data_IF_522341246473
#
_entry.id   IF_522341246473
#
_cell.length_a   1.000
_cell.length_b   1.000
_cell.length_c   1.000
_cell.angle_alpha   90.00
_cell.angle_beta   90.00
_cell.angle_gamma   90.00
#
_symmetry.space_group_name_H-M   'P 1'
#
loop_
_entity.id
_entity.type
_entity.pdbx_description
1 polymer ?
#
# COMPACT_ATOMS: atom_id res chain seq x y z
N UNK A 1 42.18 -13.52 -71.29
CA UNK A 1 42.77 -13.58 -69.80
C UNK A 1 42.33 -12.76 -69.10
N UNK A 2 41.18 -12.93 -67.99
CA UNK A 2 40.56 -11.88 -67.32
C UNK A 2 41.58 -12.37 -65.75
N UNK A 3 42.19 -11.38 -65.41
CA UNK A 3 42.63 -10.96 -63.86
C UNK A 3 41.47 -10.40 -63.13
N UNK A 4 41.13 -11.57 -62.04
CA UNK A 4 40.36 -11.29 -60.88
C UNK A 4 40.83 -10.12 -59.53
N UNK A 5 40.94 -9.46 -59.88
CA UNK A 5 40.69 -8.33 -58.60
C UNK A 5 40.22 -8.93 -57.49
N UNK A 6 40.94 -9.15 -56.20
CA UNK A 6 40.29 -9.69 -54.91
C UNK A 6 40.35 -8.17 -54.05
N UNK A 7 39.48 -7.66 -53.56
CA UNK A 7 38.92 -6.67 -52.91
C UNK A 7 38.94 -7.03 -51.64
N UNK A 8 39.91 -6.57 -51.19
CA UNK A 8 40.15 -6.78 -49.28
C UNK A 8 39.03 -6.11 -48.69
N UNK A 9 38.53 -6.61 -47.99
CA UNK A 9 37.41 -5.63 -47.41
C UNK A 9 38.10 -5.19 -45.95
N UNK A 10 38.51 -4.02 -45.78
CA UNK A 10 38.78 -3.26 -44.35
C UNK A 10 38.16 -3.48 -43.31
N UNK A 11 38.53 -4.37 -42.51
CA UNK A 11 37.50 -4.09 -41.54
C UNK A 11 37.81 -2.51 -40.51
N UNK A 12 36.82 -1.57 -40.52
CA UNK A 12 36.50 -0.60 -39.75
C UNK A 12 36.18 -1.07 -38.35
N UNK A 13 37.12 -1.59 -37.34
CA UNK A 13 36.28 -1.63 -35.86
C UNK A 13 36.00 -0.04 -35.67
N UNK A 14 35.07 -0.43 -35.42
CA UNK A 14 34.56 0.98 -35.28
C UNK A 14 34.49 1.11 -33.00
N UNK A 15 35.09 2.51 -32.70
CA UNK A 15 35.70 2.95 -31.95
C UNK A 15 34.41 3.29 -30.89
N UNK A 16 33.32 3.15 -31.30
CA UNK A 16 32.17 2.81 -30.54
C UNK A 16 32.11 1.95 -29.14
N UNK A 17 32.61 0.72 -29.44
CA UNK A 17 32.24 -0.64 -28.66
C UNK A 17 33.02 0.03 -27.56
N UNK A 18 34.53 0.11 -27.07
CA UNK A 18 35.26 0.63 -26.38
C UNK A 18 34.62 1.88 -25.16
N UNK A 19 33.58 2.32 -25.45
CA UNK A 19 33.35 3.56 -24.38
C UNK A 19 31.97 2.68 -23.79
N UNK A 20 31.60 1.86 -24.66
CA UNK A 20 30.06 1.22 -24.11
C UNK A 20 30.50 0.90 -22.92
N UNK A 21 31.22 -0.02 -22.94
CA UNK A 21 32.06 -1.39 -21.60
C UNK A 21 32.68 -0.74 -20.78
N UNK A 22 32.78 0.57 -20.74
CA UNK A 22 33.70 0.88 -19.22
C UNK A 22 32.21 1.45 -18.45
N UNK A 23 31.33 1.43 -18.63
CA UNK A 23 29.68 1.82 -17.91
C UNK A 23 28.73 0.60 -17.84
N UNK A 24 29.63 -0.80 -18.03
CA UNK A 24 28.47 -1.62 -17.24
C UNK A 24 28.74 -1.72 -15.78
N UNK A 25 27.95 -1.06 -15.05
CA UNK A 25 27.53 -1.28 -13.86
C UNK A 25 26.72 -2.96 -14.07
N UNK A 26 27.60 -3.42 -12.62
CA UNK A 26 26.33 -5.02 -12.96
C UNK A 26 25.04 -4.59 -12.60
N UNK A 27 23.98 -4.58 -13.28
CA UNK A 27 22.73 -4.41 -13.33
C UNK A 27 22.23 -5.79 -12.22
N UNK A 28 22.60 -5.92 -11.00
CA UNK A 28 22.13 -6.61 -9.80
C UNK A 28 20.62 -6.05 -9.52
N UNK A 29 20.04 -5.22 -10.30
CA UNK A 29 18.57 -4.93 -9.78
C UNK A 29 17.44 -5.75 -10.24
N UNK A 30 16.92 -6.34 -9.86
CA UNK A 30 15.49 -6.63 -9.84
C UNK A 30 14.77 -5.83 -10.60
N UNK A 31 14.44 -6.24 -12.44
CA UNK A 31 13.67 -5.06 -13.17
C UNK A 31 12.55 -4.98 -12.49
N UNK A 32 12.22 -3.68 -12.00
CA UNK A 32 11.31 -3.31 -10.90
C UNK A 32 10.08 -2.81 -11.84
N UNK A 33 10.50 -2.27 -12.98
CA UNK A 33 9.45 -1.81 -14.02
C UNK A 33 10.33 -1.56 -15.11
N UNK A 34 9.70 -2.32 -16.14
CA UNK A 34 10.00 -1.81 -17.51
C UNK A 34 9.32 -1.08 -18.31
N UNK A 35 10.34 0.24 -18.69
CA UNK A 35 9.99 1.45 -19.58
C UNK A 35 8.83 0.97 -20.36
N UNK A 36 9.39 -0.10 -21.28
CA UNK A 36 8.48 -0.32 -22.34
C UNK A 36 6.93 -0.67 -22.02
N UNK A 37 6.70 -1.17 -20.82
CA UNK A 37 5.23 -1.75 -20.28
C UNK A 37 4.45 -0.55 -19.33
N UNK A 38 5.51 0.76 -18.99
CA UNK A 38 5.24 1.67 -18.42
C UNK A 38 4.23 3.06 -19.49
N UNK A 39 4.97 2.83 -20.47
CA UNK A 39 4.83 3.46 -21.76
C UNK A 39 3.21 3.07 -22.28
N UNK A 40 3.23 1.73 -22.24
CA UNK A 40 2.14 1.40 -22.77
C UNK A 40 0.84 1.55 -21.65
N UNK A 41 1.46 1.69 -20.46
CA UNK A 41 0.17 2.47 -19.56
C UNK A 41 -0.43 3.52 -19.61
N UNK A 42 0.01 4.66 -19.83
CA UNK A 42 0.11 5.69 -20.28
C UNK A 42 -1.11 6.06 -21.34
N UNK A 43 -1.63 4.70 -22.08
CA UNK A 43 -2.82 4.70 -22.89
C UNK A 43 -4.27 3.57 -22.23
N UNK A 44 -4.14 3.91 -21.11
CA UNK A 44 -5.40 2.59 -21.06
C UNK A 44 -7.03 3.33 -21.32
N UNK A 45 -7.16 2.48 -22.32
CA UNK A 45 -8.85 3.13 -22.89
C UNK A 45 -9.46 1.22 -22.14
N UNK A 46 -8.78 0.22 -22.12
CA UNK A 46 -9.77 -1.01 -20.91
C UNK A 46 -9.20 -1.10 -20.35
N UNK A 47 -9.51 -0.84 -18.65
CA UNK A 47 -8.66 -1.36 -17.48
C UNK A 47 -8.38 -2.28 -17.14
N UNK A 48 -9.92 -3.24 -17.26
CA UNK A 48 -9.44 -5.02 -17.14
C UNK A 48 -8.70 -5.65 -18.04
N UNK A 49 -8.46 -5.11 -19.30
CA UNK A 49 -7.53 -5.89 -20.17
C UNK A 49 -5.84 -5.89 -20.24
N UNK A 50 -6.05 -4.17 -18.81
CA UNK A 50 -4.41 -4.00 -18.07
C UNK A 50 -4.50 -4.25 -17.11
N UNK A 51 -5.51 -4.55 -16.23
CA UNK A 51 -5.10 -5.23 -14.53
C UNK A 51 -4.34 -5.86 -14.30
N UNK A 52 -3.77 -7.50 -14.87
CA UNK A 52 -2.58 -7.99 -14.41
C UNK A 52 -1.34 -7.28 -14.61
N UNK A 53 -1.11 -6.42 -15.30
CA UNK A 53 0.28 -5.50 -15.70
C UNK A 53 0.41 -4.91 -14.26
N UNK A 54 -0.64 -4.06 -14.56
CA UNK A 54 -0.96 -2.82 -12.95
C UNK A 54 -0.75 -3.66 -11.73
N UNK A 55 -1.38 -4.49 -11.37
CA UNK A 55 -1.70 -5.46 -10.23
C UNK A 55 0.19 -5.65 -9.83
N UNK A 56 0.94 -6.29 -11.09
CA UNK A 56 2.24 -6.69 -11.14
C UNK A 56 2.96 -5.65 -10.69
N UNK A 57 2.95 -4.49 -11.59
CA UNK A 57 3.80 -3.93 -11.32
C UNK A 57 3.35 -2.92 -9.20
N UNK A 58 2.17 -2.69 -9.08
CA UNK A 58 1.54 -2.49 -8.00
C UNK A 58 2.41 -3.12 -6.94
N UNK A 59 2.63 -4.66 -6.86
CA UNK A 59 3.34 -5.47 -6.05
C UNK A 59 4.61 -5.22 -5.83
N UNK A 60 5.29 -4.98 -6.65
CA UNK A 60 6.84 -4.81 -6.86
C UNK A 60 6.85 -3.64 -6.60
N UNK A 61 6.10 -2.55 -6.96
CA UNK A 61 6.22 -0.71 -5.86
C UNK A 61 6.06 -0.92 -4.34
N UNK A 62 5.07 -1.59 -4.20
CA UNK A 62 4.51 -1.83 -2.46
C UNK A 62 6.05 -2.93 -1.77
N UNK A 63 6.76 -3.62 -2.36
CA UNK A 63 7.82 -3.95 -1.54
C UNK A 63 8.92 -3.53 -2.20
N UNK A 64 9.58 -2.79 -2.97
CA UNK A 64 10.66 -2.13 -3.33
C UNK A 64 10.87 -0.92 -3.12
N UNK A 65 9.75 -0.06 -2.90
CA UNK A 65 9.78 1.15 -2.38
C UNK A 65 9.54 1.39 -1.09
N UNK A 66 10.19 1.98 -0.25
CA UNK A 66 10.19 2.24 1.57
C UNK A 66 8.94 3.27 1.48
N UNK A 67 8.79 4.12 0.80
CA UNK A 67 7.14 4.76 1.34
C UNK A 67 6.20 4.46 0.77
N UNK A 68 6.36 3.64 -0.42
CA UNK A 68 4.87 2.66 -0.47
C UNK A 68 4.93 1.88 0.47
N UNK A 69 5.46 1.11 1.29
CA UNK A 69 5.35 0.07 1.79
C UNK A 69 4.88 0.62 3.21
N UNK A 70 5.72 2.00 3.85
CA UNK A 70 5.02 2.75 4.54
C UNK A 70 3.58 3.07 4.74
N UNK A 71 3.19 3.42 3.58
CA UNK A 71 1.89 3.81 2.60
C UNK A 71 0.90 3.09 3.85
N UNK A 72 1.49 1.45 3.16
CA UNK A 72 0.27 0.32 3.38
C UNK A 72 0.10 -0.23 5.20
N UNK A 73 1.41 0.45 5.85
CA UNK A 73 1.24 -0.14 7.49
C UNK A 73 0.79 0.86 8.12
N UNK A 74 0.34 2.33 7.67
CA UNK A 74 -0.13 3.38 7.97
C UNK A 74 -1.75 3.64 7.64
N UNK A 75 -1.82 2.70 6.39
CA UNK A 75 -3.47 2.32 6.07
C UNK A 75 -3.69 1.74 6.93
N UNK A 76 -3.18 0.40 7.14
CA UNK A 76 -4.08 -0.46 8.19
C UNK A 76 -3.99 0.27 9.35
N UNK A 77 -3.42 0.78 10.14
CA UNK A 77 -2.91 1.42 11.34
C UNK A 77 -4.19 2.47 11.50
N UNK A 78 -4.34 3.23 10.36
CA UNK A 78 -5.42 4.16 10.33
C UNK A 78 -7.38 4.25 10.05
N UNK A 79 -7.43 2.87 9.37
CA UNK A 79 -8.48 2.19 8.90
C UNK A 79 -8.72 1.15 9.83
N UNK A 80 -7.98 -0.03 10.04
CA UNK A 80 -8.50 -1.14 11.22
C UNK A 80 -8.35 -0.71 12.50
N UNK A 81 -7.07 -0.06 12.73
CA UNK A 81 -6.79 0.57 14.02
C UNK A 81 -6.40 -0.87 14.60
N UNK A 82 -6.23 -1.02 15.97
CA UNK A 82 -6.00 -1.97 16.96
C UNK A 82 -6.87 -2.95 16.85
N UNK A 83 -7.94 -3.03 16.38
CA UNK A 83 -9.13 -3.94 16.77
C UNK A 83 -9.65 -4.48 15.53
N UNK A 84 -9.17 -4.22 14.52
CA UNK A 84 -10.37 -4.17 13.51
C UNK A 84 -11.57 -3.41 13.19
N UNK A 85 -12.55 -4.04 13.16
CA UNK A 85 -14.41 -3.82 12.88
C UNK A 85 -14.85 -4.68 13.81
N UNK A 86 -15.15 -4.13 15.34
CA UNK A 86 -16.20 -5.00 16.02
C UNK A 86 -17.38 -4.77 15.56
N UNK A 87 -17.95 -6.17 15.88
CA UNK A 87 -19.48 -5.99 15.78
C UNK A 87 -20.66 -5.84 17.15
N UNK A 88 -21.40 -5.42 16.73
CA UNK A 88 -22.21 -4.72 17.87
C UNK A 88 -23.68 -5.23 17.35
N UNK A 89 -24.51 -5.89 18.32
CA UNK A 89 -25.43 -6.25 17.69
C UNK A 89 -26.26 -5.59 18.91
N UNK A 90 -27.57 -4.81 18.51
CA UNK A 90 -28.53 -4.61 19.31
C UNK A 90 -30.09 -4.51 18.86
N UNK A 91 -30.90 -5.65 19.63
CA UNK A 91 -31.38 -6.60 18.86
C UNK A 91 -32.35 -5.77 20.28
N UNK A 92 -32.28 -5.26 21.53
CA UNK A 92 -32.70 -4.83 22.46
C UNK A 92 -32.74 -6.13 23.42
N UNK A 93 -32.82 -7.55 23.04
CA UNK A 93 -32.58 -8.57 24.16
C UNK A 93 -31.06 -8.45 24.74
N UNK A 94 -30.67 -8.18 25.55
CA UNK A 94 -28.99 -8.18 26.49
C UNK A 94 -28.49 -9.51 26.27
N UNK A 95 -29.26 -10.64 26.69
CA UNK A 95 -28.65 -12.09 26.75
C UNK A 95 -28.27 -12.54 25.14
N UNK A 96 -29.00 -12.39 24.48
CA UNK A 96 -29.02 -12.74 23.24
C UNK A 96 -27.75 -11.80 21.93
N UNK A 97 -27.90 -10.15 22.56
CA UNK A 97 -27.10 -9.75 22.07
C UNK A 97 -25.87 -10.25 22.48
N UNK A 98 -25.11 -10.20 23.76
CA UNK A 98 -23.79 -11.02 24.30
C UNK A 98 -23.73 -12.39 23.34
N UNK A 99 -24.29 -13.08 23.74
CA UNK A 99 -24.30 -14.17 22.95
C UNK A 99 -24.05 -14.37 21.76
N UNK A 100 -24.34 -13.62 20.65
CA UNK A 100 -23.95 -13.45 19.15
C UNK A 100 -22.59 -12.77 19.29
N UNK A 101 -22.68 -11.21 20.08
CA UNK A 101 -21.10 -10.67 20.05
C UNK A 101 -19.81 -12.17 20.56
N UNK A 102 -20.23 -12.54 21.48
CA UNK A 102 -19.28 -13.98 22.17
C UNK A 102 -19.14 -14.92 20.98
N UNK A 103 -19.99 -15.32 20.20
CA UNK A 103 -19.96 -16.42 19.26
C UNK A 103 -19.23 -15.82 18.39
N UNK A 104 -19.39 -14.63 17.94
CA UNK A 104 -18.45 -14.33 16.43
C UNK A 104 -16.82 -14.02 17.28
N UNK A 105 -16.70 -13.29 18.22
CA UNK A 105 -15.15 -13.40 18.74
C UNK A 105 -14.96 -14.57 18.78
N UNK A 106 -15.48 -15.78 18.95
CA UNK A 106 -14.70 -17.39 18.99
C UNK A 106 -14.51 -17.55 17.90
N UNK A 107 -15.60 -17.28 16.75
CA UNK A 107 -15.59 -17.68 15.36
C UNK A 107 -14.45 -16.70 14.38
N UNK A 108 -13.91 -15.64 15.30
CA UNK A 108 -13.31 -15.07 14.13
C UNK A 108 -11.68 -15.80 14.64
N UNK A 109 -11.20 -16.45 15.73
CA UNK A 109 -9.63 -16.96 16.16
C UNK A 109 -9.95 -17.94 14.63
N UNK A 110 -8.65 -17.86 14.46
CA UNK A 110 -7.31 -18.79 13.42
C UNK A 110 -8.07 -20.34 13.20
N UNK A 111 -8.35 -20.85 14.01
CA UNK A 111 -9.10 -22.23 14.03
C UNK A 111 -10.31 -22.40 13.59
N UNK A 112 -11.12 -21.50 13.95
CA UNK A 112 -12.76 -21.48 13.48
C UNK A 112 -13.04 -20.53 11.93
N UNK A 113 -12.11 -19.72 11.82
CA UNK A 113 -12.44 -18.77 10.56
C UNK A 113 -11.64 -19.00 9.50
N UNK A 114 -10.25 -19.67 9.87
CA UNK A 114 -9.37 -20.17 8.19
C UNK A 114 -9.61 -21.51 8.29
N UNK A 115 -9.80 -21.76 6.75
CA UNK A 115 -9.56 -23.30 7.04
C UNK A 115 -7.77 -23.48 7.05
N UNK A 116 -6.88 -23.24 7.23
CA UNK A 116 -5.96 -23.73 7.32
C UNK A 116 -5.35 -23.15 8.81
N UNK A 117 -6.04 -22.30 9.27
CA UNK A 117 -5.83 -22.45 10.55
C UNK A 117 -4.39 -21.29 11.04
N UNK A 118 -4.09 -20.26 9.81
CA UNK A 118 -2.85 -19.76 9.93
C UNK A 118 -3.57 -18.19 10.46
N UNK A 119 -4.97 -17.89 10.25
CA UNK A 119 -4.73 -16.30 10.14
C UNK A 119 -6.18 -16.34 11.00
N UNK A 120 -6.26 -15.19 11.45
CA UNK A 120 -7.33 -14.62 12.27
C UNK A 120 -8.23 -14.05 11.61
N UNK A 121 -9.57 -13.07 11.71
CA UNK A 121 -10.11 -12.90 11.47
C UNK A 121 -9.66 -11.61 10.84
N UNK A 122 -8.79 -10.54 11.99
CA UNK A 122 -8.18 -9.32 11.96
C UNK A 122 -6.35 -9.26 11.18
N UNK A 123 -5.99 -10.68 10.72
CA UNK A 123 -5.45 -10.77 9.37
C UNK A 123 -5.81 -10.66 7.99
N UNK A 124 -7.51 -11.49 8.35
CA UNK A 124 -7.72 -11.37 6.67
C UNK A 124 -8.22 -10.10 6.43
N UNK A 125 -9.09 -9.40 7.42
CA UNK A 125 -9.20 -7.72 7.09
C UNK A 125 -8.03 -6.67 6.60
N UNK A 126 -7.03 -7.01 7.32
CA UNK A 126 -5.67 -6.34 7.06
C UNK A 126 -5.54 -6.53 5.59
N UNK A 127 -5.19 -8.01 5.15
CA UNK A 127 -4.77 -8.85 4.01
C UNK A 127 -6.00 -8.28 2.85
N UNK A 128 -7.40 -8.09 3.11
CA UNK A 128 -8.07 -7.94 2.39
C UNK A 128 -8.31 -6.22 1.85
N UNK A 129 -7.89 -5.31 2.80
CA UNK A 129 -7.65 -4.17 2.89
C UNK A 129 -6.38 -3.74 1.96
N UNK A 130 -5.28 -4.25 2.34
CA UNK A 130 -4.14 -4.09 1.39
C UNK A 130 -4.11 -4.83 0.05
N UNK A 131 -5.14 -5.58 -0.51
CA UNK A 131 -4.76 -6.18 -1.70
C UNK A 131 -6.06 -5.51 -2.53
N UNK A 132 -7.32 -4.63 -1.78
CA UNK A 132 -8.09 -3.62 -2.70
C UNK A 132 -7.12 -2.37 -2.63
N UNK A 133 -6.06 -2.00 -2.12
CA UNK A 133 -5.25 -1.01 -2.73
C UNK A 133 -4.18 -1.56 -3.50
N UNK A 134 -3.28 -2.19 -3.49
CA UNK A 134 -2.30 -2.71 -4.41
C UNK A 134 -2.55 -3.61 -5.34
N UNK A 135 -3.75 -4.36 -5.07
CA UNK A 135 -4.12 -5.74 -6.61
C UNK A 135 -5.43 -5.08 -7.29
N UNK A 136 -6.08 -3.74 -6.48
CA UNK A 136 -7.25 -3.23 -6.83
C UNK A 136 -8.64 -4.28 -6.29
N UNK A 137 -8.84 -5.42 -6.08
CA UNK A 137 -9.51 -6.14 -5.75
C UNK A 137 -9.19 -7.44 -4.90
N UNK A 138 -9.93 -7.83 -3.82
CA UNK A 138 -9.64 -9.18 -3.17
C UNK A 138 -10.94 -10.37 -3.47
N UNK A 139 -10.56 -11.48 -3.32
CA UNK A 139 -11.60 -12.54 -3.34
C UNK A 139 -11.78 -13.16 -2.23
N UNK A 140 -12.89 -13.15 -1.61
CA UNK A 140 -12.77 -14.23 -0.20
C UNK A 140 -13.94 -15.46 -0.32
N UNK A 141 -14.05 -16.55 -0.35
CA UNK A 141 -14.52 -17.47 -0.75
C UNK A 141 -14.72 -18.11 1.10
N UNK A 142 -16.04 -18.51 0.88
CA UNK A 142 -16.55 -19.78 2.05
C UNK A 142 -16.65 -20.81 1.55
N UNK A 143 -15.50 -21.39 2.43
CA UNK A 143 -15.45 -22.87 2.61
C UNK A 143 -16.42 -23.44 3.70
N UNK A 144 -17.35 -24.24 3.56
CA UNK A 144 -18.37 -24.90 4.46
C UNK A 144 -18.01 -26.23 4.88
N UNK A 145 -17.40 -26.49 6.47
CA UNK A 145 -17.00 -27.26 7.33
C UNK A 145 -18.43 -27.82 8.19
N UNK A 146 -18.03 -29.00 8.62
CA UNK A 146 -19.24 -29.37 9.40
C UNK A 146 -19.60 -28.70 10.66
N UNK A 147 -18.28 -28.25 10.68
CA UNK A 147 -18.86 -27.13 12.29
C UNK A 147 -18.74 -25.53 12.19
N UNK A 148 -18.03 -24.99 11.26
CA UNK A 148 -17.51 -23.60 11.41
C UNK A 148 -18.12 -23.17 9.66
N UNK A 149 -18.25 -22.04 9.62
CA UNK A 149 -17.94 -21.42 8.04
C UNK A 149 -16.14 -20.61 8.56
N UNK A 150 -15.81 -21.12 7.18
CA UNK A 150 -14.47 -21.01 6.84
C UNK A 150 -14.45 -19.98 6.12
N UNK A 151 -13.65 -19.00 6.26
CA UNK A 151 -13.05 -18.04 4.70
C UNK A 151 -11.44 -18.40 4.40
N UNK A 152 -11.34 -18.21 2.89
CA UNK A 152 -9.85 -18.24 2.49
C UNK A 152 -10.25 -17.11 1.55
N UNK A 153 -8.96 -16.49 1.75
CA UNK A 153 -8.87 -15.29 1.05
C UNK A 153 -8.18 -16.08 -0.56
N UNK A 154 -8.38 -15.94 -1.52
CA UNK A 154 -7.91 -15.90 -3.04
C UNK A 154 -7.58 -14.86 -3.25
N UNK A 155 -6.09 -15.22 -3.65
CA UNK A 155 -5.13 -14.26 -4.65
C UNK A 155 -5.77 -13.65 -5.61
N UNK A 156 -5.76 -12.37 -6.26
CA UNK A 156 -5.92 -11.88 -8.11
C UNK A 156 -5.62 -12.44 -8.43
N UNK A 157 -4.37 -13.14 -8.77
CA UNK A 157 -3.88 -13.57 -10.06
C UNK A 157 -4.41 -15.31 -10.08
N UNK A 158 -5.28 -15.54 -8.92
CA UNK A 158 -5.36 -16.85 -8.79
C UNK A 158 -6.54 -16.95 -9.64
N UNK A 159 -7.89 -16.10 -9.71
CA UNK A 159 -8.81 -15.73 -10.78
C UNK A 159 -7.85 -15.47 -12.47
N UNK A 160 -8.44 -16.23 -13.20
CA UNK A 160 -7.39 -16.20 -14.50
C UNK A 160 -7.84 -15.57 -15.49
N UNK A 161 -6.89 -14.25 -15.30
CA UNK A 161 -7.41 -12.67 -16.16
C UNK A 161 -7.25 -13.36 -17.65
N UNK A 162 -6.88 -14.04 -17.86
CA UNK A 162 -6.43 -14.92 -19.37
C UNK A 162 -7.27 -15.87 -20.21
N UNK A 163 -8.50 -16.49 -18.99
CA UNK A 163 -9.65 -17.05 -19.55
C UNK A 163 -10.43 -16.22 -20.27
N UNK A 164 -10.76 -16.33 -21.00
CA UNK A 164 -11.85 -15.39 -21.88
C UNK A 164 -12.73 -16.96 -22.79
N UNK A 165 -14.19 -16.83 -22.84
CA UNK A 165 -14.90 -17.12 -23.37
C UNK A 165 -15.86 -16.96 -24.12
N UNK A 166 -16.27 -16.16 -25.26
CA UNK A 166 -17.47 -15.57 -25.81
C UNK A 166 -18.97 -16.35 -25.60
N UNK A 167 -18.59 -17.65 -26.19
CA UNK A 167 -19.99 -18.58 -25.75
C UNK A 167 -20.52 -19.07 -24.57
N UNK A 168 -19.77 -18.53 -23.60
CA UNK A 168 -20.12 -19.14 -22.07
C UNK A 168 -19.91 -17.66 -21.33
N UNK A 169 -19.90 -16.50 -21.94
CA UNK A 169 -20.26 -15.51 -21.52
C UNK A 169 -18.79 -15.30 -20.11
N UNK A 170 -17.72 -15.74 -20.17
CA UNK A 170 -16.67 -15.81 -19.36
C UNK A 170 -15.82 -14.45 -20.06
N UNK A 171 -15.37 -13.56 -19.35
CA UNK A 171 -14.49 -12.63 -19.15
C UNK A 171 -13.55 -12.40 -18.32
N UNK A 172 -12.00 -12.20 -18.20
CA UNK A 172 -10.83 -12.20 -17.24
C UNK A 172 -11.13 -12.80 -16.36
N UNK A 173 -11.73 -14.33 -16.23
CA UNK A 173 -12.21 -15.15 -15.39
C UNK A 173 -13.12 -15.67 -14.84
N UNK A 174 -14.14 -14.75 -14.85
CA UNK A 174 -15.67 -14.42 -14.52
C UNK A 174 -16.46 -14.64 -15.54
N UNK A 175 -17.46 -15.45 -15.09
CA UNK A 175 -18.57 -15.87 -15.75
C UNK A 175 -19.64 -14.88 -15.51
N UNK A 176 -20.64 -14.76 -15.96
CA UNK A 176 -21.85 -13.55 -16.20
C UNK A 176 -23.02 -13.74 -16.82
N UNK A 177 -24.25 -13.86 -16.43
CA UNK A 177 -25.54 -13.63 -16.82
C UNK A 177 -25.40 -13.27 -18.28
N UNK A 178 -25.96 -14.25 -18.83
CA UNK A 178 -26.12 -13.26 -20.20
C UNK A 178 -26.75 -12.00 -19.98
N UNK A 179 -26.42 -10.95 -21.11
CA UNK A 179 -26.55 -9.79 -20.98
C UNK A 179 -26.59 -8.37 -19.61
N UNK A 180 -25.78 -9.44 -18.57
CA UNK A 180 -25.33 -8.79 -17.41
C UNK A 180 -24.17 -8.49 -17.04
N UNK A 181 -23.70 -8.28 -15.91
CA UNK A 181 -22.32 -7.92 -15.53
C UNK A 181 -22.72 -8.68 -14.38
N UNK A 182 -23.71 -9.35 -14.00
CA UNK A 182 -23.92 -10.14 -12.45
C UNK A 182 -23.12 -11.31 -12.78
N UNK A 183 -21.68 -11.83 -11.36
CA UNK A 183 -21.06 -12.91 -11.66
C UNK A 183 -22.12 -14.08 -11.24
N UNK A 184 -22.03 -15.10 -11.98
CA UNK A 184 -22.50 -16.73 -11.66
C UNK A 184 -21.43 -17.68 -11.49
N UNK A 185 -19.83 -17.61 -11.46
CA UNK A 185 -18.68 -17.99 -11.83
C UNK A 185 -18.02 -17.62 -11.23
N UNK A 186 -16.40 -18.07 -10.90
CA UNK A 186 -15.40 -17.64 -10.64
C UNK A 186 -14.31 -18.86 -11.27
N UNK A 187 -13.31 -18.29 -11.92
CA UNK A 187 -12.67 -19.67 -12.64
C UNK A 187 -11.33 -19.36 -11.84
N UNK A 188 -10.91 -20.23 -10.88
CA UNK A 188 -9.80 -20.06 -10.14
C UNK A 188 -8.49 -21.04 -10.72
N UNK A 189 -7.48 -20.81 -10.99
CA UNK A 189 -6.28 -21.99 -11.44
C UNK A 189 -5.53 -22.12 -10.00
N UNK A 190 -5.42 -23.11 -9.54
CA UNK A 190 -4.72 -24.08 -8.58
C UNK A 190 -3.49 -24.35 -9.20
N UNK A 191 -3.57 -24.59 -10.41
CA UNK A 191 -2.13 -25.13 -11.07
C UNK A 191 -1.95 -24.62 -12.67
N UNK A 192 -1.15 -25.17 -13.43
CA UNK A 192 -1.04 -24.63 -15.14
C UNK A 192 -1.62 -25.42 -15.36
N UNK A 193 -2.99 -26.54 -14.88
CA UNK A 193 -3.52 -27.53 -15.53
C UNK A 193 -4.83 -27.44 -14.72
N UNK A 194 -5.03 -27.43 -13.67
CA UNK A 194 -5.92 -27.55 -13.07
C UNK A 194 -6.62 -26.19 -12.72
N UNK A 195 -7.86 -25.74 -13.67
CA UNK A 195 -8.89 -25.06 -13.45
C UNK A 195 -10.34 -25.05 -12.63
N UNK A 196 -10.38 -24.17 -11.35
CA UNK A 196 -11.72 -24.78 -11.06
C UNK A 196 -12.40 -23.61 -10.90
N UNK A 197 -13.90 -24.33 -11.23
CA UNK A 197 -15.41 -23.21 -11.31
C UNK A 197 -15.49 -22.97 -9.63
N UNK A 198 -16.15 -21.86 -9.01
CA UNK A 198 -16.08 -21.85 -8.07
C UNK A 198 -18.07 -20.70 -8.04
N UNK A 199 -18.88 -21.15 -7.59
CA UNK A 199 -20.39 -20.44 -7.47
C UNK A 199 -20.04 -18.89 -6.74
N UNK A 200 -20.59 -17.86 -7.71
CA UNK A 200 -20.44 -16.29 -7.05
C UNK A 200 -21.28 -16.19 -5.83
N UNK A 201 -22.14 -17.19 -5.44
CA UNK A 201 -22.73 -17.71 -4.46
C UNK A 201 -21.72 -17.67 -2.66
N UNK A 202 -20.59 -18.45 -3.73
CA UNK A 202 -19.61 -18.55 -2.17
C UNK A 202 -18.29 -17.82 -2.60
N UNK A 203 -18.65 -16.73 -2.83
CA UNK A 203 -17.05 -15.65 -3.22
C UNK A 203 -17.63 -13.79 -2.79
N UNK A 204 -17.70 -14.00 -2.04
CA UNK A 204 -17.21 -12.08 -1.89
C UNK A 204 -16.41 -11.45 -3.03
N UNK A 205 -16.23 -10.98 -3.69
CA UNK A 205 -15.21 -9.92 -4.81
C UNK A 205 -15.88 -8.64 -4.63
N UNK A 206 -14.53 -8.26 -3.58
CA UNK A 206 -14.38 -7.19 -3.11
C UNK A 206 -13.70 -6.10 -4.31
N UNK A 207 -13.90 -5.38 -4.50
CA UNK A 207 -13.66 -3.65 -5.74
C UNK A 207 -14.43 -2.58 -5.37
N UNK A 208 -13.17 -1.96 -5.75
CA UNK A 208 -13.76 -0.07 -6.07
C UNK A 208 -14.19 0.02 -7.75
N UNK A 209 -15.35 0.03 -8.44
CA UNK A 209 -15.93 -0.16 -9.67
C UNK A 209 -15.62 1.50 -9.80
N UNK A 210 -14.65 2.16 -10.98
CA UNK A 210 -14.64 3.38 -11.28
C UNK A 210 -15.35 3.61 -12.60
N UNK A 211 -15.73 2.71 -13.56
CA UNK A 211 -15.96 2.43 -14.45
C UNK A 211 -17.51 1.53 -14.99
N UNK A 212 -19.06 2.20 -15.16
CA UNK A 212 -19.47 0.96 -15.12
C UNK A 212 -19.35 -0.15 -16.24
N UNK A 213 -19.87 -1.42 -15.88
CA UNK A 213 -20.03 -2.30 -16.49
C UNK A 213 -18.32 -3.03 -16.14
N UNK A 214 -17.54 -2.48 -15.58
CA UNK A 214 -16.05 -3.58 -14.65
C UNK A 214 -16.32 -4.50 -14.06
N UNK A 215 -15.41 -5.87 -14.53
CA UNK A 215 -15.22 -6.89 -14.11
C UNK A 215 -13.91 -6.88 -13.05
N UNK A 216 -13.35 -6.66 -13.12
CA UNK A 216 -11.85 -6.41 -12.29
C UNK A 216 -11.78 -5.75 -11.80
N UNK A 217 -10.69 -5.54 -10.45
CA UNK A 217 -10.34 -4.69 -10.04
C UNK A 217 -9.65 -3.90 -10.28
N UNK A 218 -9.05 -2.25 -10.08
CA UNK A 218 -8.01 -1.51 -10.55
C UNK A 218 -7.16 -1.06 -9.48
N UNK A 219 -5.85 -1.40 -9.80
CA UNK A 219 -4.91 -0.99 -8.20
C UNK A 219 -5.05 0.57 -7.70
N UNK A 220 -5.35 0.84 -6.74
CA UNK A 220 -5.46 2.42 -6.57
C UNK A 220 -3.75 2.69 -6.43
N UNK A 221 -2.64 2.29 -6.07
CA UNK A 221 -1.56 2.61 -6.85
C UNK A 221 -1.49 2.87 -8.31
N UNK A 222 -2.45 2.26 -9.21
CA UNK A 222 -2.05 2.13 -10.51
C UNK A 222 -1.67 3.82 -10.90
N UNK A 223 -2.21 4.92 -10.57
CA UNK A 223 -1.90 6.67 -10.94
C UNK A 223 -0.41 7.21 -10.66
N UNK A 224 0.31 6.26 -9.30
CA UNK A 224 1.18 6.78 -9.03
C UNK A 224 2.63 5.95 -9.80
N UNK A 225 2.37 5.02 -10.51
CA UNK A 225 3.22 4.20 -10.93
C UNK A 225 4.25 4.93 -11.72
N UNK A 226 3.95 5.59 -12.90
CA UNK A 226 4.73 6.09 -13.59
C UNK A 226 5.57 7.16 -12.74
N UNK A 227 4.67 8.08 -11.78
CA UNK A 227 5.26 9.03 -11.06
C UNK A 227 6.74 8.38 -10.02
N UNK A 228 6.34 7.37 -9.54
CA UNK A 228 7.49 6.82 -8.47
C UNK A 228 8.53 6.00 -9.41
N UNK A 229 8.03 5.39 -10.49
CA UNK A 229 9.39 4.95 -11.33
C UNK A 229 10.24 6.30 -11.98
N UNK A 230 9.92 7.49 -12.28
CA UNK A 230 10.25 8.43 -12.72
C UNK A 230 10.81 9.12 -11.59
N UNK A 231 10.68 9.55 -10.49
CA UNK A 231 11.41 9.71 -9.08
C UNK A 231 12.62 8.51 -8.98
N UNK A 232 12.38 7.35 -8.49
CA UNK A 232 13.31 6.51 -8.50
C UNK A 232 14.50 6.78 -9.73
N UNK A 233 13.98 6.71 -10.82
CA UNK A 233 14.73 7.09 -12.08
C UNK A 233 15.86 8.27 -11.64
N UNK A 234 15.37 9.44 -11.07
CA UNK A 234 16.21 9.90 -11.06
C UNK A 234 17.22 10.01 -9.86
N UNK A 235 16.27 9.46 -9.06
CA UNK A 235 17.46 9.59 -7.61
C UNK A 235 18.40 8.34 -7.82
N UNK A 236 18.07 7.34 -8.62
CA UNK A 236 19.48 6.35 -8.85
C UNK A 236 20.20 7.07 -9.71
N UNK A 237 19.91 8.33 -10.88
CA UNK A 237 20.46 9.14 -11.84
C UNK A 237 21.65 10.11 -10.98
N UNK A 238 20.80 10.76 -9.83
CA UNK A 238 21.54 11.55 -8.96
C UNK A 238 22.71 10.77 -8.53
N UNK A 239 22.37 9.45 -7.70
CA UNK A 239 23.46 8.61 -6.70
C UNK A 239 24.42 8.74 -7.52
N UNK A 240 24.22 7.85 -9.00
CA UNK A 240 25.29 7.83 -9.96
C UNK A 240 26.03 9.07 -10.22
N UNK A 241 25.52 9.94 -10.63
CA UNK A 241 26.07 11.15 -10.42
C UNK A 241 27.49 11.98 -9.78
N UNK A 242 26.79 11.20 -8.52
CA UNK A 242 27.38 11.34 -6.98
C UNK A 242 28.53 10.82 -7.08
N UNK A 243 28.10 9.59 -7.17
CA UNK A 243 29.42 8.74 -6.72
C UNK A 243 30.92 8.80 -8.15
N UNK A 244 30.41 9.25 -9.47
CA UNK A 244 31.37 9.43 -10.34
C UNK A 244 32.08 11.03 -9.59
N UNK A 245 31.14 11.90 -9.46
CA UNK A 245 31.56 13.29 -8.91
C UNK A 245 32.72 13.04 -7.73
N UNK A 246 32.35 11.96 -7.34
CA UNK A 246 32.99 11.79 -5.83
C UNK A 246 34.60 10.93 -6.13
N UNK A 247 34.36 10.13 -7.11
CA UNK A 247 35.35 9.36 -7.87
C UNK A 247 36.43 10.05 -8.86
N UNK A 248 35.92 10.82 -9.49
CA UNK A 248 36.90 11.48 -10.52
C UNK A 248 36.79 13.14 -10.09
N UNK A 249 38.24 13.48 -9.80
CA UNK A 249 38.52 14.74 -9.48
C UNK A 249 39.04 15.37 -10.45
N UNK A 250 38.93 15.01 -12.01
CA UNK A 250 39.34 15.95 -13.03
C UNK A 250 40.17 14.83 -14.23
N UNK A 251 40.20 15.20 -14.92
CA UNK A 251 40.47 14.30 -16.38
C UNK A 251 41.91 15.57 -16.87
N UNK A 252 42.60 14.85 -17.73
CA UNK A 252 43.76 14.98 -18.39
C UNK A 252 43.62 15.17 -19.68
N UNK A 253 43.59 16.32 -20.09
CA UNK A 253 43.26 16.49 -21.71
C UNK A 253 44.77 17.07 -22.40
N UNK A 254 44.76 16.64 -23.30
CA UNK A 254 46.02 16.58 -24.50
C UNK A 254 45.76 18.12 -25.21
N UNK A 255 46.83 18.76 -24.77
CA UNK A 255 46.43 20.21 -25.24
C UNK A 255 46.81 19.96 -26.71
N UNK A 256 45.57 20.50 -27.76
CA UNK A 256 45.65 20.25 -28.92
C UNK A 256 46.63 21.99 -29.62
N UNK A 257 47.99 21.76 -30.04
CA UNK A 257 49.42 21.94 -30.32
C UNK A 257 49.40 21.34 -31.29
N UNK A 258 49.48 21.79 -32.47
CA UNK A 258 50.10 22.11 -33.91
C UNK A 258 50.28 20.39 -34.53
N UNK A 259 49.39 20.19 -35.77
CA UNK A 259 48.98 19.33 -36.14
C UNK A 259 50.96 19.50 -37.19
N UNK A 260 51.83 18.59 -36.97
CA UNK A 260 53.01 18.55 -37.42
C UNK A 260 53.39 16.91 -37.79
N UNK A 261 52.91 16.88 -38.81
CA UNK A 261 53.19 15.77 -40.01
C UNK A 261 53.48 14.64 -38.65
N UNK A 262 53.11 13.42 -39.07
CA UNK A 262 53.19 12.02 -39.16
C UNK A 262 54.03 11.50 -40.54
N UNK A 263 55.03 12.00 -40.54
CA UNK A 263 55.83 11.54 -41.75
C UNK A 263 57.12 10.71 -40.95
N UNK A 264 57.34 9.22 -40.51
CA UNK A 264 58.66 8.59 -40.28
C UNK A 264 57.98 7.61 -39.41
N UNK A 265 58.61 6.17 -39.49
CA UNK A 265 58.60 5.36 -39.04
C UNK A 265 57.65 4.33 -37.72
N UNK A 266 57.15 3.14 -38.44
CA UNK A 266 56.72 2.05 -38.00
C UNK A 266 57.81 1.51 -37.17
N UNK A 267 58.28 1.79 -36.04
CA UNK A 267 59.39 1.20 -35.00
C UNK A 267 59.59 1.78 -33.70
N UNK A 268 58.46 2.20 -32.81
CA UNK A 268 58.65 2.57 -31.44
C UNK A 268 57.67 1.86 -30.64
N UNK A 269 58.12 0.95 -30.08
CA UNK A 269 57.20 0.09 -29.17
C UNK A 269 56.67 1.87 -27.66
N UNK A 270 55.75 2.36 -27.87
CA UNK A 270 56.01 3.93 -27.17
C UNK A 270 54.97 3.03 -26.20
N UNK A 271 55.13 2.56 -25.04
CA UNK A 271 54.69 2.44 -23.99
C UNK A 271 53.53 3.37 -24.03
N UNK A 272 52.34 2.42 -24.08
CA UNK A 272 51.02 3.00 -23.66
C UNK A 272 50.78 3.34 -21.98
N UNK A 273 51.36 4.58 -21.46
CA UNK A 273 51.01 5.10 -20.49
C UNK A 273 49.72 4.90 -19.78
N UNK A 274 49.36 4.08 -18.96
CA UNK A 274 48.38 3.46 -18.29
C UNK A 274 48.14 4.30 -17.36
N UNK A 275 48.08 5.31 -16.81
CA UNK A 275 48.12 6.29 -15.68
C UNK A 275 46.85 5.87 -15.25
N UNK A 276 47.09 4.57 -14.55
CA UNK A 276 46.19 4.18 -13.41
C UNK A 276 46.61 4.53 -11.96
N UNK A 277 46.43 6.37 -11.53
CA UNK A 277 46.83 6.28 -10.05
C UNK A 277 46.00 6.68 -9.91
N UNK A 278 45.74 6.19 -8.31
CA UNK A 278 44.47 5.91 -7.16
C UNK A 278 44.47 7.18 -6.56
N UNK A 279 43.58 8.15 -6.56
CA UNK A 279 43.65 9.32 -6.53
C UNK A 279 43.63 9.73 -5.04
N UNK A 280 45.08 9.51 -4.37
CA UNK A 280 45.18 9.97 -2.80
C UNK A 280 45.39 11.45 -2.30
N UNK A 281 44.44 11.82 -1.56
CA UNK A 281 44.20 12.98 -0.73
C UNK A 281 46.02 13.87 -0.63
N UNK A 282 46.05 14.70 -1.41
CA UNK A 282 46.98 15.82 -0.81
C UNK A 282 48.51 15.58 -1.92
N UNK A 283 47.72 14.92 -2.69
CA UNK A 283 49.56 15.02 -3.74
C UNK A 283 49.82 15.39 -5.02
N UNK A 284 50.45 16.38 -5.02
CA UNK A 284 50.38 17.74 -6.45
C UNK A 284 51.34 16.47 -7.03
N UNK A 285 51.14 16.34 -8.58
CA UNK A 285 51.84 15.68 -9.31
C UNK A 285 52.01 16.37 -10.21
N UNK A 286 53.55 16.18 -10.94
CA UNK A 286 54.29 17.38 -12.28
C UNK A 286 53.55 16.71 -13.37
N UNK A 287 52.85 17.87 -13.92
CA UNK A 287 52.35 17.00 -15.42
C UNK A 287 53.49 17.65 -16.39
N UNK A 288 53.45 16.60 -17.88
CA UNK A 288 53.99 16.35 -18.26
C UNK A 288 53.54 17.90 -19.36
N UNK A 289 54.45 18.49 -19.72
CA UNK A 289 53.95 19.77 -20.80
C UNK A 289 52.82 20.09 -21.53
N UNK A 290 52.21 19.12 -22.24
CA UNK A 290 51.26 18.74 -22.89
C UNK A 290 50.11 18.39 -22.52
N UNK A 291 49.72 18.09 -20.79
CA UNK A 291 48.61 18.09 -20.33
C UNK A 291 48.02 18.96 -19.35
N UNK A 292 46.93 19.25 -19.98
CA UNK A 292 45.68 20.47 -18.65
C UNK A 292 44.85 19.58 -18.28
N UNK A 293 45.37 19.64 -16.79
CA UNK A 293 44.14 19.25 -16.04
C UNK A 293 42.82 19.85 -16.70
N UNK A 294 41.34 19.45 -16.38
CA UNK A 294 39.93 19.43 -16.28
C UNK A 294 39.42 19.36 -15.13
N UNK A 295 39.02 19.82 -13.84
CA UNK A 295 38.56 19.66 -12.70
C UNK A 295 37.05 19.59 -13.09
N UNK A 296 36.47 18.80 -12.69
CA UNK A 296 34.68 18.44 -12.87
C UNK A 296 34.42 19.44 -12.15
N UNK A 297 33.32 20.36 -12.29
CA UNK A 297 32.84 21.57 -11.55
C UNK A 297 32.00 20.48 -10.19
N UNK A 298 31.96 21.21 -8.89
CA UNK A 298 31.29 20.35 -7.87
C UNK A 298 29.92 20.62 -8.26
N UNK A 299 29.44 19.01 -8.19
CA UNK A 299 27.70 19.39 -8.22
C UNK A 299 26.86 19.70 -7.27
N UNK A 300 25.82 20.78 -7.41
CA UNK A 300 25.28 21.27 -6.91
C UNK A 300 23.30 20.42 -7.08
N UNK A 301 23.43 19.93 -6.10
CA UNK A 301 21.50 19.51 -6.14
C UNK A 301 20.40 20.06 -6.46
N UNK A 302 20.59 21.54 -6.55
CA UNK A 302 19.41 22.47 -6.12
C UNK A 302 17.86 22.32 -6.16
N UNK A 303 18.32 21.70 -7.83
CA UNK A 303 16.73 21.42 -8.18
C UNK A 303 16.16 20.08 -8.02
N UNK A 304 17.13 19.03 -8.07
CA UNK A 304 16.68 17.43 -7.99
C UNK A 304 15.61 18.14 -6.34
N UNK A 305 15.76 18.11 -5.61
CA UNK A 305 15.00 18.21 -4.19
C UNK A 305 13.53 18.60 -4.27
N UNK A 306 13.47 19.87 -5.06
CA UNK A 306 12.26 20.27 -5.64
C UNK A 306 11.67 19.33 -6.30
N UNK A 307 11.53 18.94 -7.38
CA UNK A 307 11.51 18.01 -8.22
C UNK A 307 10.69 16.11 -7.56
N UNK A 308 11.78 15.76 -6.63
CA UNK A 308 11.28 14.90 -5.86
C UNK A 308 9.84 15.18 -4.55
N UNK A 309 10.26 16.66 -3.60
CA UNK A 309 9.44 17.15 -3.16
C UNK A 309 7.74 17.10 -3.82
N UNK A 310 7.61 17.64 -5.10
CA UNK A 310 6.34 17.95 -6.12
C UNK A 310 6.20 16.42 -6.65
N UNK A 311 6.53 15.16 -6.73
CA UNK A 311 6.21 14.53 -7.05
C UNK A 311 6.07 13.11 -6.37
N UNK A 312 6.15 13.94 -4.63
CA UNK A 312 5.70 12.61 -3.75
C UNK A 312 4.34 13.74 -3.32
N UNK A 313 4.36 14.76 -3.30
CA UNK A 313 2.94 15.75 -3.25
C UNK A 313 2.16 14.81 -4.20
N UNK A 314 1.77 14.71 -5.63
CA UNK A 314 1.69 14.59 -6.34
C UNK A 314 0.89 12.78 -6.12
N UNK A 315 2.07 11.79 -5.76
CA UNK A 315 1.86 10.86 -5.14
C UNK A 315 1.11 10.87 -4.01
N UNK A 316 1.28 11.65 -3.07
CA UNK A 316 0.43 11.14 -1.62
C UNK A 316 -1.11 11.67 -1.92
N UNK A 317 -1.34 12.75 -3.10
CA UNK A 317 -3.00 13.13 -3.37
C UNK A 317 -3.22 11.96 -4.08
N UNK A 318 -2.57 11.13 -5.04
CA UNK A 318 -3.38 10.16 -5.75
C UNK A 318 -3.59 8.95 -4.81
N UNK A 319 -3.18 8.84 -3.81
CA UNK A 319 -3.34 7.95 -2.43
C UNK A 319 -4.47 8.24 -1.73
N UNK A 320 -4.59 9.99 -1.25
CA UNK A 320 -6.02 10.36 -0.46
C UNK A 320 -5.03 10.69 0.72
N UNK A 321 -3.73 11.37 0.78
CA UNK A 321 -3.08 11.39 1.96
C UNK A 321 -2.07 12.61 1.53
N UNK A 322 -1.61 13.38 2.79
CA UNK A 322 -0.94 14.80 2.81
C UNK A 322 0.42 14.03 2.52
N UNK A 323 1.34 15.21 1.69
CA UNK A 323 3.04 14.82 1.96
C UNK A 323 3.24 14.37 2.69
N UNK A 324 3.15 15.58 4.14
CA UNK A 324 3.32 15.26 5.54
C UNK A 324 3.45 13.57 5.90
N UNK A 325 2.02 13.02 5.53
CA UNK A 325 1.48 11.64 6.02
C UNK A 325 2.34 10.58 5.27
N UNK A 326 2.36 10.80 4.00
CA UNK A 326 3.52 10.11 3.00
C UNK A 326 4.79 10.10 3.12
N UNK A 327 5.07 11.28 3.73
CA UNK A 327 6.56 10.96 3.79
C UNK A 327 7.23 10.99 5.42
N UNK A 328 6.14 11.66 6.45
CA UNK A 328 6.83 12.08 7.84
C UNK A 328 7.41 12.90 7.37
N UNK A 329 7.61 13.77 6.74
CA UNK A 329 8.47 15.14 6.69
C UNK A 329 7.08 16.58 6.87
N UNK A 330 7.83 16.61 8.32
CA UNK A 330 6.93 17.28 9.21
C UNK A 330 8.05 19.17 9.40
N UNK A 331 8.83 19.57 8.46
CA UNK A 331 9.62 20.71 8.77
C UNK A 331 9.16 21.65 8.31
N UNK A 332 8.11 21.59 7.01
CA UNK A 332 7.49 22.55 6.47
C UNK A 332 6.18 22.56 6.87
N UNK A 333 5.80 22.39 7.60
CA UNK A 333 4.16 22.10 8.40
C UNK A 333 3.95 22.77 9.29
N UNK A 334 3.20 23.62 9.46
CA UNK A 334 2.56 24.28 10.57
C UNK A 334 1.04 23.71 11.06
N UNK A 335 1.01 23.99 12.56
CA UNK A 335 -0.19 23.04 12.72
C UNK A 335 -1.63 23.38 12.15
N UNK A 336 -1.78 24.10 12.28
CA UNK A 336 -2.62 24.89 11.18
C UNK A 336 -3.08 23.45 9.79
N UNK A 337 -2.06 23.74 9.49
CA UNK A 337 -1.85 22.76 7.65
C UNK A 337 -1.65 21.39 8.14
N UNK A 338 -1.34 20.84 9.30
CA UNK A 338 -1.35 19.72 9.61
C UNK A 338 -2.91 18.84 9.79
N UNK A 339 -3.64 19.95 10.77
CA UNK A 339 -4.82 19.75 11.54
C UNK A 339 -6.04 19.77 10.17
N UNK A 340 -5.27 20.47 8.89
CA UNK A 340 -6.48 20.35 8.36
C UNK A 340 -6.30 18.95 7.04
N UNK A 341 -5.13 18.86 7.05
CA UNK A 341 -4.93 17.72 6.12
C UNK A 341 -5.31 15.98 7.06
N UNK A 342 -5.41 16.19 8.46
CA UNK A 342 -5.71 14.91 9.01
C UNK A 342 -7.02 14.68 8.71
N UNK A 343 -7.88 15.87 9.66
CA UNK A 343 -9.16 15.74 8.95
C UNK A 343 -9.53 15.65 7.67
N UNK A 344 -8.51 16.09 6.27
CA UNK A 344 -9.47 15.72 5.17
C UNK A 344 -9.18 13.74 5.01
N UNK A 345 -7.85 13.35 5.86
CA UNK A 345 -7.56 12.20 5.53
C UNK A 345 -8.54 11.26 5.93
N UNK A 346 -9.02 11.97 7.50
CA UNK A 346 -9.99 10.36 8.42
C UNK A 346 -10.96 10.83 7.59
N UNK A 347 -11.58 11.91 6.90
CA UNK A 347 -12.41 11.63 5.64
C UNK A 347 -12.86 10.87 4.62
N UNK A 348 -11.36 10.81 4.44
CA UNK A 348 -11.01 9.58 3.34
C UNK A 348 -11.31 8.39 3.79
N UNK A 349 -10.35 7.94 5.22
CA UNK A 349 -10.42 6.75 5.81
C UNK A 349 -12.08 6.33 6.01
N UNK A 350 -12.50 6.92 6.68
CA UNK A 350 -13.95 6.76 6.92
C UNK A 350 -14.80 6.04 5.65
N UNK A 351 -14.49 6.95 4.57
CA UNK A 351 -15.48 5.97 3.30
C UNK A 351 -15.34 4.73 2.97
N UNK A 352 -13.73 4.39 3.29
CA UNK A 352 -13.08 3.33 3.21
C UNK A 352 -13.55 2.50 3.99
N UNK A 353 -13.35 2.85 5.84
CA UNK A 353 -14.32 1.62 6.51
C UNK A 353 -15.98 1.68 6.39
N UNK A 354 -16.73 2.38 6.28
CA UNK A 354 -17.84 2.80 5.51
C UNK A 354 -18.25 1.42 4.42
N UNK A 355 -16.93 1.31 3.76
CA UNK A 355 -16.84 0.35 1.95
C UNK A 355 -16.45 -0.67 2.66
N UNK A 356 -16.05 -1.14 3.33
CA UNK A 356 -15.37 -2.62 3.73
C UNK A 356 -16.66 -3.19 5.01
N UNK A 357 -17.14 -2.44 5.79
CA UNK A 357 -18.21 -2.72 6.58
C UNK A 357 -19.69 -3.10 5.56
N UNK A 358 -19.51 -2.45 4.29
CA UNK A 358 -20.79 -2.53 3.41
C UNK A 358 -20.29 -3.89 2.62
N UNK A 359 -19.27 -4.00 2.13
CA UNK A 359 -18.86 -4.55 1.15
C UNK A 359 -18.12 -6.65 1.42
N UNK A 360 -17.88 -6.54 3.03
CA UNK A 360 -17.29 -7.59 3.69
C UNK A 360 -17.63 -7.60 4.86
N UNK A 361 -17.54 -7.14 5.99
CA UNK A 361 -17.97 -7.39 7.13
C UNK A 361 -19.53 -7.76 7.05
N UNK A 362 -20.32 -7.20 6.61
CA UNK A 362 -22.21 -7.50 6.49
C UNK A 362 -22.17 -8.68 5.72
N UNK A 363 -21.54 -8.79 4.14
CA UNK A 363 -21.81 -10.10 3.49
C UNK A 363 -21.49 -11.40 4.45
N UNK A 364 -20.22 -11.16 5.29
CA UNK A 364 -19.89 -11.86 5.92
C UNK A 364 -20.16 -12.42 7.06
N UNK A 365 -20.63 -11.46 7.88
CA UNK A 365 -21.81 -11.78 9.10
C UNK A 365 -23.13 -12.44 8.54
N UNK A 366 -23.72 -11.87 7.71
CA UNK A 366 -25.04 -12.47 7.21
C UNK A 366 -25.14 -14.26 6.75
N UNK A 367 -23.55 -14.26 6.09
CA UNK A 367 -23.64 -15.91 5.53
C UNK A 367 -23.26 -17.12 6.69
N UNK A 368 -22.27 -15.95 8.00
CA UNK A 368 -22.23 -16.68 9.02
C UNK A 368 -23.41 -16.80 9.91
N UNK A 369 -24.05 -16.10 9.85
CA UNK A 369 -25.64 -15.99 10.34
C UNK A 369 -26.24 -17.16 10.02
N UNK A 370 -26.79 -16.92 8.38
CA UNK A 370 -27.28 -18.20 7.97
C UNK A 370 -26.91 -20.03 8.45
N UNK A 371 -25.45 -19.61 8.53
CA UNK A 371 -24.61 -21.11 8.97
C UNK A 371 -25.33 -21.52 10.08
N UNK A 372 -25.10 -19.97 11.32
CA UNK A 372 -25.53 -20.55 12.54
C UNK A 372 -26.94 -21.11 12.55
N UNK A 373 -27.80 -20.40 11.21
CA UNK A 373 -29.59 -20.66 11.50
C UNK A 373 -29.83 -22.71 11.23
N UNK A 374 -28.58 -22.78 10.42
CA UNK A 374 -29.21 -24.11 9.72
C UNK A 374 -28.39 -25.68 10.64
N UNK A 375 -27.38 -24.79 11.26
CA UNK A 375 -26.78 -25.67 12.24
C UNK A 375 -27.86 -25.75 13.42
N UNK A 376 -28.55 -25.25 13.73
CA UNK A 376 -29.58 -25.10 14.90
C UNK A 376 -29.49 -24.35 15.83
N UNK A 377 -28.30 -23.55 16.08
CA UNK A 377 -27.87 -23.08 17.04
C UNK A 377 -28.45 -21.54 17.24
N UNK A 378 -28.85 -21.40 16.32
CA UNK A 378 -30.10 -19.83 16.04
C UNK A 378 -31.51 -20.73 15.87
N UNK A 379 -32.35 -20.28 16.28
CA UNK A 379 -34.14 -20.32 16.13
C UNK A 379 -34.22 -18.93 14.62
N UNK A 380 -35.26 -19.44 14.03
CA UNK A 380 -35.63 -18.41 12.83
C UNK A 380 -36.20 -17.00 13.55
N UNK A 381 -36.46 -17.21 14.41
CA UNK A 381 -37.01 -15.90 15.58
C UNK A 381 -35.73 -14.69 15.79
N UNK A 382 -34.76 -15.67 16.28
CA UNK A 382 -33.53 -14.99 16.66
C UNK A 382 -32.77 -14.63 15.54
N UNK A 383 -32.61 -14.96 14.64
CA UNK A 383 -32.15 -14.79 13.19
C UNK A 383 -32.71 -13.56 12.49
N UNK A 384 -33.85 -13.70 12.72
CA UNK A 384 -34.33 -12.31 11.60
C UNK A 384 -34.26 -10.82 12.95
N UNK A 385 -34.53 -11.03 14.36
CA UNK A 385 -34.03 -10.20 14.83
C UNK A 385 -32.82 -9.58 14.76
N UNK A 386 -31.88 -10.40 15.11
CA UNK A 386 -30.28 -10.25 14.45
C UNK A 386 -29.91 -9.66 12.80
N UNK A 387 -30.66 -10.21 12.22
CA UNK A 387 -30.19 -10.01 10.89
C UNK A 387 -30.52 -8.12 10.77
N UNK A 388 -31.88 -8.12 11.48
CA UNK A 388 -31.60 -6.38 11.12
C UNK A 388 -31.48 -5.82 12.35
N UNK A 389 -31.00 -6.18 13.38
CA UNK A 389 -30.16 -5.09 14.78
C UNK A 389 -28.26 -5.22 14.95
N UNK A 390 -27.68 -5.39 13.60
CA UNK A 390 -26.38 -5.36 13.70
C UNK A 390 -25.65 -4.28 13.11
N UNK A 391 -24.39 -4.02 13.46
CA UNK A 391 -23.79 -2.81 12.57
C UNK A 391 -22.66 -3.41 12.95
N UNK A 392 -21.44 -2.99 12.52
CA UNK A 392 -19.92 -3.28 12.30
C UNK A 392 -19.60 -1.72 13.20
N UNK A 393 -18.35 -1.51 14.28
CA UNK A 393 -18.36 -0.35 14.09
C UNK A 393 -16.68 -0.07 14.53
N UNK A 394 -16.21 0.26 13.38
CA UNK A 394 -14.52 1.09 13.33
C UNK A 394 -13.94 1.56 14.17
N UNK A 395 -12.61 1.22 14.19
CA UNK A 395 -12.13 2.05 15.56
C UNK A 395 -11.75 3.42 15.03
N UNK A 396 -12.45 4.65 15.84
CA UNK A 396 -12.01 6.17 16.08
C UNK A 396 -10.77 6.80 15.95
N UNK A 397 -10.47 7.89 16.08
CA UNK A 397 -9.64 8.60 15.94
C UNK A 397 -9.13 9.44 16.86
N UNK A 398 -7.98 9.55 17.92
CA UNK A 398 -7.74 10.06 18.79
C UNK A 398 -7.71 11.64 18.34
N UNK A 399 -8.23 12.57 19.93
CA UNK A 399 -8.25 14.16 19.21
C UNK A 399 -6.84 14.65 18.61
N UNK A 400 -7.21 15.82 17.85
CA UNK A 400 -5.76 16.41 17.33
C UNK A 400 -5.67 17.46 18.42
N UNK A 401 -6.30 17.89 19.21
CA UNK A 401 -6.00 19.17 20.34
C UNK A 401 -7.83 18.82 21.38
N UNK A 402 -7.14 18.09 22.13
CA UNK A 402 -8.24 17.25 23.04
C UNK A 402 -9.00 18.22 24.08
N UNK A 403 -8.18 19.59 24.13
CA UNK A 403 -8.96 20.71 25.07
C UNK A 403 -10.01 21.51 23.90
N UNK A 404 -9.22 21.59 22.67
CA UNK A 404 -10.31 22.71 22.16
C UNK A 404 -11.32 21.61 21.55
N UNK A 405 -11.08 20.30 21.41
CA UNK A 405 -12.14 19.24 20.81
C UNK A 405 -13.31 18.99 21.63
N UNK A 406 -12.72 18.58 22.95
CA UNK A 406 -13.64 18.52 24.12
C UNK A 406 -14.42 19.64 24.69
N UNK A 407 -13.69 20.55 24.85
CA UNK A 407 -14.22 21.89 25.06
C UNK A 407 -15.79 22.42 23.51
N UNK A 408 -15.67 22.04 22.51
CA UNK A 408 -16.21 22.17 21.32
C UNK A 408 -17.31 21.28 20.99
N UNK A 409 -17.23 20.04 21.67
CA UNK A 409 -18.39 18.96 21.77
C UNK A 409 -19.43 19.02 23.48
N UNK A 410 -18.37 19.77 23.95
CA UNK A 410 -19.42 20.24 25.44
C UNK A 410 -19.94 21.24 25.16
N UNK A 411 -20.06 22.10 24.52
CA UNK A 411 -20.59 23.40 24.18
C UNK A 411 -21.33 23.09 23.34
N UNK A 412 -21.81 21.69 22.13
CA UNK A 412 -22.60 21.49 21.22
C UNK A 412 -23.41 20.70 21.94
N UNK A 413 -22.98 20.03 23.13
CA UNK A 413 -24.13 19.46 23.75
C UNK A 413 -25.11 20.11 24.28
N UNK A 414 -24.35 21.31 25.29
CA UNK A 414 -24.88 22.18 25.45
C UNK A 414 -26.14 22.84 24.74
N UNK A 415 -25.33 23.46 23.62
CA UNK A 415 -26.98 24.20 22.79
C UNK A 415 -27.45 23.13 22.03
N UNK A 416 -27.42 21.54 22.39
CA UNK A 416 -28.30 21.20 21.77
C UNK A 416 -27.97 20.56 19.83
N UNK A 417 -27.26 21.20 19.48
CA UNK A 417 -26.45 20.37 17.96
C UNK A 417 -25.88 18.86 18.31
N UNK A 418 -25.58 18.50 19.50
CA UNK A 418 -24.68 17.21 19.39
C UNK A 418 -25.54 16.78 20.59
N UNK A 419 -25.36 15.27 20.99
CA UNK A 419 -25.86 14.18 21.78
C UNK A 419 -24.43 13.75 22.44
N UNK A 420 -24.56 13.50 23.79
CA UNK A 420 -23.53 12.75 24.06
C UNK A 420 -23.20 11.52 23.80
N UNK A 421 -23.89 10.56 23.54
CA UNK A 421 -24.51 9.29 22.41
C UNK A 421 -23.38 9.36 20.78
N UNK A 422 -24.08 10.60 20.53
CA UNK A 422 -22.93 10.72 19.00
C UNK A 422 -21.45 10.87 19.19
N UNK A 423 -20.97 11.85 20.53
CA UNK A 423 -20.20 12.07 20.84
C UNK A 423 -18.93 10.14 21.14
N UNK A 424 -20.01 10.01 21.83
CA UNK A 424 -19.28 8.62 22.40
C UNK A 424 -19.51 7.51 20.72
N UNK A 425 -20.17 7.72 20.09
CA UNK A 425 -19.88 6.93 18.58
C UNK A 425 -19.43 7.35 17.83
N UNK A 426 -19.35 8.63 17.43
CA UNK A 426 -17.80 9.06 16.77
C UNK A 426 -16.42 9.06 17.58
N UNK A 427 -16.38 8.27 18.77
CA UNK A 427 -15.13 7.88 19.07
C UNK A 427 -14.94 6.38 18.85
N UNK A 428 -15.78 5.28 18.34
CA UNK A 428 -15.61 4.11 18.49
C UNK A 428 -15.99 3.25 19.69
N UNK A 429 -16.82 4.17 21.06
CA UNK A 429 -17.19 3.69 22.66
C UNK A 429 -18.41 3.68 22.08
N UNK A 430 -18.61 2.35 23.08
CA UNK A 430 -20.14 1.62 22.96
C UNK A 430 -21.17 2.66 24.32
N UNK A 431 -22.00 2.70 24.26
CA UNK A 431 -22.89 3.47 25.41
C UNK A 431 -23.10 2.62 26.62
N UNK A 432 -23.67 1.61 26.32
CA UNK A 432 -24.21 0.58 27.25
C UNK A 432 -21.98 0.02 27.98
N UNK A 433 -21.19 -0.15 27.55
CA UNK A 433 -20.39 -0.04 27.79
C UNK A 433 -19.63 1.09 28.76
N UNK A 434 -20.17 2.06 27.91
CA UNK A 434 -19.43 3.38 28.78
C UNK A 434 -19.90 3.75 30.04
N UNK A 435 -21.74 3.47 30.09
CA UNK A 435 -22.09 2.93 31.07
C UNK A 435 -21.75 2.14 32.35
N UNK A 436 -21.81 1.09 32.17
CA UNK A 436 -21.10 0.15 33.21
C UNK A 436 -19.63 0.43 33.34
N UNK A 437 -18.92 0.82 33.10
CA UNK A 437 -18.05 1.72 32.97
C UNK A 437 -17.67 2.80 34.16
N UNK A 438 -18.56 3.43 34.11
CA UNK A 438 -18.43 4.86 34.58
C UNK A 438 -19.85 4.64 36.20
N UNK A 439 -20.72 2.93 35.89
CA UNK A 439 -20.98 2.39 37.21
C UNK A 439 -20.00 1.93 38.23
N UNK A 440 -19.13 1.34 37.68
CA UNK A 440 -17.58 1.05 38.04
C UNK A 440 -16.66 2.11 38.67
N UNK A 441 -16.73 2.98 37.69
CA UNK A 441 -15.97 4.20 38.51
C UNK A 441 -16.15 4.68 39.92
N UNK A 442 -17.73 5.24 39.53
CA UNK A 442 -18.13 5.51 40.54
C UNK A 442 -17.90 4.82 42.03
N UNK A 443 -18.06 3.24 42.27
CA UNK A 443 -17.99 2.69 43.32
C UNK A 443 -16.23 2.47 43.63
N UNK A 444 -15.18 2.98 42.56
CA UNK A 444 -13.90 3.09 42.67
C UNK A 444 -13.92 4.73 42.95
N UNK A 445 -14.76 5.11 42.99
CA UNK A 445 -14.33 6.54 43.45
C UNK A 445 -14.53 7.17 45.21
N UNK A 446 -15.85 6.00 44.98
CA UNK A 446 -16.37 5.91 46.70
C UNK A 446 -15.63 4.92 47.70
N UNK A 447 -14.39 4.37 47.17
CA UNK A 447 -13.56 3.40 47.58
C UNK A 447 -12.47 4.17 48.30
N UNK A 448 -11.97 4.96 47.11
CA UNK A 448 -10.55 5.97 47.44
C UNK A 448 -11.12 7.03 48.15
N UNK A 449 -12.67 7.58 48.23
CA UNK A 449 -12.83 8.50 49.22
C UNK A 449 -12.90 8.01 50.83
N UNK A 450 -13.23 7.07 50.80
CA UNK A 450 -13.67 6.10 52.34
C UNK A 450 -11.85 5.94 52.38
N UNK A 451 -11.29 5.61 51.64
CA UNK A 451 -9.52 5.13 51.95
C UNK A 451 -9.11 6.43 52.43
N UNK A 452 -9.32 7.64 51.94
CA UNK A 452 -8.66 8.83 52.00
C UNK A 452 -9.10 9.52 53.49
N UNK A 453 -10.40 9.41 53.49
CA UNK A 453 -11.23 9.67 55.09
C UNK A 453 -10.69 8.93 56.44
N UNK A 454 -10.15 7.15 55.91
CA UNK A 454 -9.24 6.67 57.08
C UNK A 454 -7.83 7.28 57.22
N UNK A 455 -7.43 7.79 55.98
CA UNK A 455 -5.99 8.11 56.54
C UNK A 455 -5.99 9.51 57.22
N UNK A 456 -7.03 10.04 57.19
CA UNK A 456 -7.35 11.99 57.35
C UNK A 456 -7.73 11.76 58.88
N UNK A 457 -8.10 10.84 59.35
CA UNK A 457 -9.22 10.31 60.68
C UNK A 457 -8.02 9.59 61.55
N UNK A 458 -6.83 8.42 60.86
CA UNK A 458 -5.85 8.22 61.14
C UNK A 458 -4.36 9.15 61.93
N UNK A 459 -4.23 10.56 61.04
CA UNK A 459 -3.02 11.26 61.54
C UNK A 459 -4.03 12.55 62.77
N UNK A 460 -5.30 12.54 63.23
CA UNK A 460 -5.08 13.22 64.18
C UNK A 460 -5.39 12.29 65.92
N UNK A 461 -5.19 11.25 65.23
CA UNK A 461 -4.99 10.69 67.03
C UNK A 461 -3.43 10.09 67.02
N UNK A 462 -2.32 11.19 66.19
CA UNK A 462 -1.47 11.12 66.83
C UNK A 462 -0.66 12.33 67.68
N UNK A 463 -1.47 13.11 67.83
CA UNK A 463 -0.99 14.82 68.39
C UNK A 463 -1.66 14.77 69.37
#
# INVERSE_FOLDING_TARGET
MRLFRKKTKTKTSSRKSIIQNWFKFPSTEPNILNSSEIQSLSKISDPDSKNKILRTQARALSTNTSLTNGFFELLTSEILGEQGMVLDVSTGNKDLDEKIENSWFVWENRKNCCPYGLYDFEDLEEMVLIALYRDGEAFLHFVKSKDSLKIELIDADAIDNDYNNEEKNIKFGIKNEPNSIKPLEYYVRKSKQNLISIPASDIIHIKKTLIPQQRRGISKLASSIFDTYQKDSLKKAELDRSKISSSITGFFVKKEGNEYDDFGDEDDDSQKIEITDEASVGRMKLLEADLQPVFLPPYNPTNTEYFMKSTDREIARSLGISYSTYTGDLREVNYSSIRQGTISERRTFKRVQKFLIRKMHNEIFEKWLEFELLNRRLSPQEYNLIFHNFTFKPQGWEYIDPTKEVGANAKAIENGFKTRTEVLREKGIEVDTFLKDLEKDKEIIEKINEINKRKDDGTNQET
#
